data_IF_802709364808
#
_entry.id   IF_802709364808
#
_cell.length_a   1.000
_cell.length_b   1.000
_cell.length_c   1.000
_cell.angle_alpha   90.00
_cell.angle_beta   90.00
_cell.angle_gamma   90.00
#
_symmetry.space_group_name_H-M   'P 1'
#
loop_
_entity.id
_entity.type
_entity.pdbx_description
1 polymer ?
#
# COMPACT_ATOMS: atom_id res chain seq x y z
N UNK A 1 -6.46 -34.92 20.62
CA UNK A 1 -6.74 -33.57 20.70
C UNK A 1 -5.00 -33.17 21.32
N UNK A 2 -4.69 -32.34 20.14
CA UNK A 2 -3.61 -31.93 21.10
C UNK A 2 -4.03 -30.36 21.40
N UNK A 3 -3.25 -30.07 22.82
CA UNK A 3 -3.43 -28.80 23.25
C UNK A 3 -2.46 -28.12 23.19
N UNK A 4 -2.51 -26.96 22.48
CA UNK A 4 -1.34 -25.78 22.48
C UNK A 4 -1.26 -25.36 23.68
N UNK A 5 -0.01 -25.51 24.27
CA UNK A 5 0.22 -24.84 25.71
C UNK A 5 0.52 -23.15 25.19
N UNK A 6 -0.30 -22.76 25.76
CA UNK A 6 0.06 -21.02 25.60
C UNK A 6 0.87 -20.28 26.54
N UNK A 7 1.81 -20.28 26.80
CA UNK A 7 2.58 -19.87 27.88
C UNK A 7 2.25 -18.26 28.23
N UNK A 8 1.59 -17.66 28.72
CA UNK A 8 1.41 -16.01 29.34
C UNK A 8 2.37 -15.47 30.40
N UNK A 9 3.89 -15.07 29.50
CA UNK A 9 4.32 -14.22 30.10
C UNK A 9 4.22 -12.64 29.89
N UNK A 10 3.29 -12.17 30.74
CA UNK A 10 2.41 -10.97 30.62
C UNK A 10 1.67 -10.72 28.90
N UNK A 11 1.64 -9.41 28.69
CA UNK A 11 0.66 -8.63 28.24
C UNK A 11 0.73 -8.89 26.46
N UNK A 12 1.99 -9.66 26.59
CA UNK A 12 2.70 -10.09 24.76
C UNK A 12 1.75 -11.38 24.69
N UNK A 13 0.82 -11.56 23.84
CA UNK A 13 0.39 -12.17 22.64
C UNK A 13 1.05 -12.64 21.28
N UNK A 14 2.09 -13.52 21.70
CA UNK A 14 3.15 -13.95 20.21
C UNK A 14 1.80 -15.05 19.73
N UNK A 15 1.26 -14.75 18.52
CA UNK A 15 0.70 -15.51 17.51
C UNK A 15 1.55 -16.05 16.44
N UNK A 16 2.55 -17.05 16.18
CA UNK A 16 2.96 -17.39 15.01
C UNK A 16 1.61 -18.17 14.14
N UNK A 17 0.85 -17.19 12.82
CA UNK A 17 0.92 -18.26 11.84
C UNK A 17 1.28 -18.76 11.25
N UNK A 18 1.36 -19.91 11.13
CA UNK A 18 2.25 -20.48 10.06
C UNK A 18 1.84 -20.25 8.43
N UNK A 19 3.10 -19.95 7.30
CA UNK A 19 2.34 -19.87 6.01
C UNK A 19 1.72 -20.87 5.14
N UNK A 20 0.85 -20.83 4.91
CA UNK A 20 0.41 -21.29 4.01
C UNK A 20 0.67 -21.07 2.76
N UNK A 21 1.28 -22.73 2.12
CA UNK A 21 2.04 -22.89 1.00
C UNK A 21 1.24 -22.56 -0.36
N UNK A 22 1.02 -21.56 -0.78
CA UNK A 22 0.80 -21.47 -2.07
C UNK A 22 1.29 -22.32 -3.12
N UNK A 23 0.40 -23.54 -3.77
CA UNK A 23 1.57 -24.21 -3.99
C UNK A 23 1.53 -23.47 -6.11
N UNK A 24 1.94 -22.82 -6.64
CA UNK A 24 2.06 -22.38 -7.79
C UNK A 24 1.89 -23.72 -8.73
N UNK A 25 1.16 -24.38 -9.27
CA UNK A 25 0.89 -25.35 -10.69
C UNK A 25 1.77 -24.14 -11.56
N UNK A 26 2.86 -25.04 -12.21
CA UNK A 26 3.54 -25.12 -13.31
C UNK A 26 2.77 -25.55 -14.37
N UNK A 27 2.00 -25.33 -14.93
CA UNK A 27 1.49 -25.80 -16.20
C UNK A 27 1.99 -26.08 -17.13
N UNK A 28 3.09 -26.97 -17.99
CA UNK A 28 4.05 -27.51 -18.39
C UNK A 28 4.13 -27.09 -20.10
N UNK A 29 5.02 -26.10 -20.45
CA UNK A 29 4.87 -25.98 -22.12
C UNK A 29 6.77 -26.12 -22.12
N UNK A 30 6.96 -27.44 -23.35
CA UNK A 30 8.17 -27.93 -23.63
C UNK A 30 8.85 -27.03 -25.15
N UNK A 31 9.92 -26.85 -24.81
CA UNK A 31 10.97 -26.91 -26.09
C UNK A 31 12.37 -27.38 -25.36
N UNK A 32 12.65 -28.92 -25.45
CA UNK A 32 14.28 -29.21 -25.81
C UNK A 32 14.77 -28.46 -26.57
N UNK A 33 16.42 -28.70 -25.46
CA UNK A 33 17.52 -28.07 -26.20
C UNK A 33 19.20 -28.42 -25.17
N UNK A 34 19.62 -29.18 -25.09
CA UNK A 34 21.13 -29.48 -24.81
C UNK A 34 21.73 -29.58 -23.29
N UNK A 35 21.94 -30.71 -22.66
CA UNK A 35 22.91 -30.50 -21.82
C UNK A 35 24.14 -29.81 -21.62
N UNK A 36 24.83 -29.38 -21.00
CA UNK A 36 26.00 -29.71 -20.61
C UNK A 36 26.80 -29.78 -19.54
N UNK A 37 27.17 -30.76 -18.84
CA UNK A 37 28.02 -31.23 -18.27
C UNK A 37 28.70 -30.46 -17.03
N UNK A 38 28.04 -30.59 -15.56
CA UNK A 38 28.62 -30.55 -14.71
C UNK A 38 30.35 -29.34 -14.06
N UNK A 39 29.76 -28.43 -13.61
CA UNK A 39 30.88 -27.52 -13.10
C UNK A 39 30.29 -27.11 -11.57
N UNK A 40 30.84 -27.78 -10.80
CA UNK A 40 30.56 -27.61 -8.83
C UNK A 40 31.05 -26.34 -8.82
N UNK A 41 30.34 -24.84 -8.54
CA UNK A 41 30.25 -23.70 -7.46
C UNK A 41 29.36 -23.68 -6.85
N UNK A 42 29.25 -24.26 -5.97
CA UNK A 42 28.46 -24.00 -4.64
C UNK A 42 28.47 -22.65 -4.40
N UNK A 43 27.71 -21.53 -5.06
CA UNK A 43 27.18 -20.05 -4.70
C UNK A 43 26.11 -20.34 -3.69
N UNK A 44 25.87 -20.64 -2.58
CA UNK A 44 24.86 -19.95 -1.37
C UNK A 44 23.72 -19.56 -2.42
N UNK A 45 22.58 -19.61 -2.70
CA UNK A 45 21.39 -19.32 -2.51
C UNK A 45 21.13 -19.56 -1.36
N UNK A 46 21.79 -18.42 -0.52
CA UNK A 46 21.22 -18.06 0.94
C UNK A 46 19.47 -18.71 0.66
N UNK A 47 19.00 -19.55 2.26
CA UNK A 47 17.83 -19.35 1.95
C UNK A 47 17.42 -18.14 2.48
N UNK A 48 16.48 -17.49 1.67
CA UNK A 48 15.58 -16.38 1.90
C UNK A 48 14.44 -16.65 2.84
N UNK A 49 14.97 -16.36 4.11
CA UNK A 49 14.40 -16.62 5.42
C UNK A 49 13.19 -16.01 5.09
N UNK A 50 11.89 -16.50 4.39
CA UNK A 50 10.59 -16.16 4.59
C UNK A 50 10.39 -15.43 6.33
N UNK A 51 10.68 -13.82 5.30
CA UNK A 51 10.19 -12.99 6.67
C UNK A 51 9.15 -13.99 7.48
N UNK A 52 8.87 -14.02 8.70
CA UNK A 52 7.94 -14.12 9.59
C UNK A 52 7.34 -12.51 9.25
N UNK A 53 6.12 -12.45 8.73
CA UNK A 53 5.26 -11.29 8.84
C UNK A 53 4.76 -11.24 10.16
N UNK A 54 6.28 -10.45 11.21
CA UNK A 54 5.43 -10.63 12.35
C UNK A 54 3.92 -9.41 12.48
N UNK A 55 3.24 -9.58 12.63
CA UNK A 55 2.07 -8.76 12.77
C UNK A 55 2.55 -8.30 13.98
N UNK A 56 2.30 -6.95 14.18
CA UNK A 56 2.54 -6.04 15.42
C UNK A 56 1.18 -5.63 15.49
N UNK A 57 0.61 -6.16 15.84
CA UNK A 57 -0.97 -5.70 16.57
C UNK A 57 -0.42 -4.81 18.07
N UNK A 58 -0.02 -3.64 17.77
CA UNK A 58 -0.12 -2.37 18.71
C UNK A 58 -1.31 -2.82 20.20
N UNK A 59 -1.15 -3.15 21.09
CA UNK A 59 -1.55 -3.49 22.64
C UNK A 59 -2.50 -2.31 23.12
N UNK A 60 -2.38 -1.06 21.91
CA UNK A 60 -3.20 -0.28 22.55
C UNK A 60 -4.49 -0.28 21.73
N UNK A 61 -5.74 -1.30 21.70
CA UNK A 61 -6.93 -0.90 21.71
C UNK A 61 -7.42 0.25 21.47
N UNK A 62 -7.58 0.66 20.12
CA UNK A 62 -8.00 2.57 20.00
C UNK A 62 -9.43 2.59 21.12
N UNK A 63 -8.84 3.82 21.76
CA UNK A 63 -10.24 4.53 22.25
C UNK A 63 -10.93 4.51 21.25
N UNK A 64 -11.79 4.00 21.04
CA UNK A 64 -13.00 3.82 20.09
C UNK A 64 -12.93 3.10 18.76
N UNK A 65 -13.51 2.17 18.41
CA UNK A 65 -13.13 1.59 17.75
C UNK A 65 -13.42 2.18 16.06
N UNK A 66 -13.67 3.37 16.25
CA UNK A 66 -13.89 4.37 15.16
C UNK A 66 -12.39 4.89 14.18
N UNK A 67 -12.81 4.70 12.98
CA UNK A 67 -11.22 4.57 11.77
C UNK A 67 -11.15 6.47 11.69
N UNK A 68 -9.78 6.70 11.76
CA UNK A 68 -9.51 7.88 12.21
C UNK A 68 -8.99 8.76 10.74
N UNK A 69 -9.61 10.12 10.01
CA UNK A 69 -8.81 10.49 9.21
C UNK A 69 -8.06 10.85 9.08
N UNK A 70 -6.75 10.62 8.23
CA UNK A 70 -5.45 11.55 8.33
C UNK A 70 -5.81 12.81 7.43
N UNK A 71 -5.64 13.53 8.77
CA UNK A 71 -6.13 14.91 8.57
C UNK A 71 -5.05 15.77 7.70
N UNK A 72 -4.35 15.73 7.34
CA UNK A 72 -3.21 16.36 5.95
C UNK A 72 -3.84 16.32 4.86
N UNK A 73 -4.66 15.01 4.34
CA UNK A 73 -5.05 14.57 3.84
C UNK A 73 -6.70 14.99 3.58
N UNK A 74 -7.20 15.23 4.04
CA UNK A 74 -8.39 15.88 3.79
C UNK A 74 -8.12 17.82 4.08
N UNK A 75 -6.96 17.99 4.39
CA UNK A 75 -6.90 19.29 4.51
C UNK A 75 -6.41 19.83 2.52
N UNK A 76 -6.18 18.45 1.75
CA UNK A 76 -6.15 18.70 0.84
C UNK A 76 -6.36 18.06 -0.75
N UNK A 77 -7.39 17.05 0.14
CA UNK A 77 -8.33 16.62 -1.17
C UNK A 77 -9.79 16.85 -0.59
N UNK A 78 -10.59 17.52 -1.89
CA UNK A 78 -11.98 18.02 -1.50
C UNK A 78 -12.93 17.19 -2.19
N UNK A 79 -13.61 16.54 -1.70
CA UNK A 79 -14.66 15.83 -2.19
C UNK A 79 -16.35 16.60 -2.81
N UNK A 80 -16.31 16.23 -4.31
CA UNK A 80 -17.68 17.36 -4.42
C UNK A 80 -18.63 16.47 -4.38
N UNK A 81 -19.70 17.00 -3.69
CA UNK A 81 -21.38 16.28 -4.19
C UNK A 81 -21.46 15.23 -4.88
N UNK A 82 -21.10 14.73 -6.65
CA UNK A 82 -20.90 14.02 -7.05
C UNK A 82 -20.23 12.82 -6.75
N UNK A 83 -19.22 12.88 -5.65
CA UNK A 83 -17.95 11.89 -5.22
C UNK A 83 -16.88 11.73 -6.09
N UNK A 84 -16.52 13.14 -6.59
CA UNK A 84 -15.21 13.14 -7.49
C UNK A 84 -14.77 13.78 -6.49
N UNK A 85 -12.69 13.78 -6.68
CA UNK A 85 -12.04 14.26 -6.16
C UNK A 85 -11.37 15.49 -7.02
N UNK A 86 -10.98 16.67 -5.76
CA UNK A 86 -10.59 17.44 -6.61
C UNK A 86 -9.16 18.06 -5.95
N UNK A 87 -8.29 18.43 -6.80
CA UNK A 87 -7.04 18.79 -6.18
C UNK A 87 -6.54 20.51 -6.35
N UNK A 88 -5.75 20.82 -5.61
CA UNK A 88 -4.75 22.52 -6.41
C UNK A 88 -4.31 21.55 -7.40
N UNK A 89 -3.08 22.50 -8.40
CA UNK A 89 -2.22 22.27 -9.15
C UNK A 89 -1.08 22.71 -7.92
N UNK A 90 0.26 21.68 -7.79
CA UNK A 90 1.39 22.79 -7.33
C UNK A 90 2.21 23.35 -8.33
N UNK A 91 3.49 24.30 -7.52
CA UNK A 91 3.93 25.05 -8.40
C UNK A 91 3.79 26.62 -8.38
N UNK A 92 2.27 26.97 -8.30
CA UNK A 92 1.89 28.49 -7.61
C UNK A 92 1.82 28.77 -6.41
N UNK A 93 3.29 28.95 -5.68
CA UNK A 93 3.76 29.75 -4.49
C UNK A 93 5.07 30.62 -4.34
N UNK A 94 6.54 30.26 -4.75
CA UNK A 94 7.19 31.45 -5.39
C UNK A 94 7.78 31.16 -6.43
N UNK A 95 8.46 32.28 -6.84
CA UNK A 95 9.35 32.40 -8.34
C UNK A 95 7.87 32.44 -9.42
N UNK A 96 6.68 33.20 -9.27
CA UNK A 96 5.71 33.53 -10.17
C UNK A 96 6.38 34.75 -11.53
N UNK A 97 7.48 35.30 -11.15
CA UNK A 97 8.03 36.01 -12.14
C UNK A 97 8.22 35.45 -13.51
N UNK A 98 8.76 34.28 -13.44
CA UNK A 98 9.51 33.66 -14.69
C UNK A 98 8.51 32.79 -15.54
N UNK A 99 7.60 32.74 -14.55
CA UNK A 99 6.38 31.86 -15.08
C UNK A 99 5.49 32.56 -16.66
N UNK A 100 5.12 32.29 -17.77
CA UNK A 100 4.59 32.70 -18.43
C UNK A 100 2.91 32.81 -18.04
N UNK A 101 2.25 34.31 -17.85
CA UNK A 101 0.47 34.37 -17.68
C UNK A 101 -0.21 32.78 -17.81
N UNK A 102 0.00 32.37 -19.53
CA UNK A 102 -0.79 31.18 -19.52
C UNK A 102 -0.43 30.15 -18.92
N UNK A 103 0.87 29.55 -18.24
CA UNK A 103 1.04 28.83 -16.95
C UNK A 103 0.47 29.05 -15.92
N UNK A 104 0.68 30.53 -15.42
CA UNK A 104 -0.24 30.50 -13.84
C UNK A 104 -1.44 30.88 -14.28
N UNK A 105 -2.17 30.88 -14.96
CA UNK A 105 -3.68 30.91 -15.62
C UNK A 105 -3.93 29.24 -14.97
N UNK A 106 -3.35 28.03 -15.37
CA UNK A 106 -3.56 26.51 -15.84
C UNK A 106 -3.18 26.31 -14.32
N UNK A 107 -1.85 26.65 -13.59
CA UNK A 107 -1.91 26.25 -12.00
C UNK A 107 -2.84 26.73 -11.41
N UNK A 108 -3.59 27.82 -11.60
CA UNK A 108 -4.75 28.39 -10.43
C UNK A 108 -6.06 27.47 -10.74
N UNK A 109 -6.63 27.03 -11.86
CA UNK A 109 -7.51 25.80 -11.38
C UNK A 109 -7.30 24.69 -11.14
N UNK A 110 -8.70 24.33 -10.38
CA UNK A 110 -8.89 23.30 -9.82
C UNK A 110 -8.57 22.29 -11.04
N UNK A 111 -8.33 21.00 -10.44
CA UNK A 111 -7.52 19.63 -11.24
C UNK A 111 -8.56 18.24 -10.59
N UNK A 112 -9.30 17.38 -11.03
CA UNK A 112 -9.64 16.02 -10.81
C UNK A 112 -8.25 15.50 -10.33
N UNK A 113 -8.24 14.39 -9.60
CA UNK A 113 -7.32 13.68 -8.73
C UNK A 113 -6.96 12.55 -10.56
N UNK A 114 -6.30 12.30 -10.30
CA UNK A 114 -5.63 11.04 -11.19
C UNK A 114 -6.43 9.96 -10.73
N UNK A 115 -6.81 8.30 -11.72
CA UNK A 115 -7.28 7.58 -11.05
C UNK A 115 -6.58 6.54 -10.02
N UNK A 116 -5.13 6.21 -10.98
CA UNK A 116 -4.52 5.23 -9.68
C UNK A 116 -3.82 6.34 -8.44
N UNK A 117 -4.53 7.42 -7.81
CA UNK A 117 -4.52 7.97 -6.52
C UNK A 117 -5.81 7.66 -5.94
N UNK A 118 -6.71 7.26 -6.73
CA UNK A 118 -7.82 7.43 -5.78
C UNK A 118 -7.53 6.23 -4.74
N UNK A 119 -7.36 5.33 -5.03
CA UNK A 119 -7.26 3.90 -3.70
C UNK A 119 -6.47 4.97 -2.59
N UNK A 120 -5.17 5.21 -3.03
CA UNK A 120 -4.79 5.78 -1.91
C UNK A 120 -5.64 6.97 -0.95
N UNK A 121 -6.10 8.00 -1.78
CA UNK A 121 -7.07 8.76 -1.08
C UNK A 121 -8.35 8.18 -0.23
N UNK A 122 -8.91 6.66 -0.97
CA UNK A 122 -10.16 6.52 -0.25
C UNK A 122 -9.57 5.90 1.17
N UNK A 123 -8.18 4.94 0.65
CA UNK A 123 -7.52 4.51 2.45
C UNK A 123 -7.62 5.79 3.52
N UNK A 124 -6.95 6.69 2.54
CA UNK A 124 -6.90 7.83 3.90
C UNK A 124 -8.29 8.77 4.58
N UNK A 125 -9.42 8.47 3.86
CA UNK A 125 -10.47 9.34 4.06
C UNK A 125 -11.76 8.12 4.12
N UNK A 126 -11.94 7.23 5.62
CA UNK A 126 -12.53 6.58 5.61
C UNK A 126 -14.42 7.00 5.88
N UNK A 127 -14.04 8.12 5.99
CA UNK A 127 -15.99 8.76 5.85
C UNK A 127 -16.11 9.65 5.05
N UNK A 128 -15.29 9.87 3.49
CA UNK A 128 -16.01 10.59 2.67
C UNK A 128 -16.15 9.62 1.41
N UNK A 129 -17.53 10.41 0.70
CA UNK A 129 -18.17 9.86 -0.71
C UNK A 129 -17.21 9.72 -1.99
N UNK A 130 -16.44 9.27 -1.41
CA UNK A 130 -15.48 9.00 -2.77
C UNK A 130 -15.51 7.68 -3.70
N UNK A 131 -16.04 8.54 -5.10
CA UNK A 131 -16.46 7.44 -5.98
C UNK A 131 -14.91 7.26 -6.90
N UNK A 132 -14.61 5.48 -6.69
CA UNK A 132 -13.75 4.95 -7.50
C UNK A 132 -13.68 5.33 -9.57
N UNK A 133 -12.69 5.87 -9.87
CA UNK A 133 -12.26 5.62 -11.66
C UNK A 133 -13.02 4.27 -11.90
N UNK A 134 -13.76 4.46 -13.19
CA UNK A 134 -14.10 3.28 -13.96
C UNK A 134 -12.81 2.59 -14.50
#
# INVERSE_FOLDING_TARGET
MQFALSARMGNLRVSSKAPVAQTLSSKQNGIAGVAPRLCTTALATQRRATAAVVEVECADGRRGGKLKTRKAAAKRFNVTGSGKVTVRRAGKNHFQEKKSSKRRNKLSMKQQASDSMLDNIKGCLPYSKVKGGK
#
